data_IF_550187984178
#
_entry.id   IF_550187984178
#
_cell.length_a   1.000
_cell.length_b   1.000
_cell.length_c   1.000
_cell.angle_alpha   90.00
_cell.angle_beta   90.00
_cell.angle_gamma   90.00
#
_symmetry.space_group_name_H-M   'P 1'
#
loop_
_entity.id
_entity.type
_entity.pdbx_description
1 polymer ?
#
# COMPACT_ATOMS: atom_id res chain seq x y z
N UNK A 1 -5.71 -7.49 12.78
CA UNK A 1 -5.39 -6.24 11.04
C UNK A 1 -5.32 -7.54 10.37
N UNK A 2 -5.94 -7.85 9.38
CA UNK A 2 -5.87 -8.55 8.45
C UNK A 2 -5.19 -7.94 6.94
N UNK A 3 -5.06 -8.86 5.89
CA UNK A 3 -4.18 -8.74 4.70
C UNK A 3 -5.31 -7.92 4.06
N UNK A 4 -6.65 -8.26 3.64
CA UNK A 4 -7.58 -7.56 3.35
C UNK A 4 -7.85 -5.75 3.84
N UNK A 5 -7.57 -5.83 5.36
CA UNK A 5 -7.32 -4.38 5.94
C UNK A 5 -6.64 -3.67 5.40
N UNK A 6 -5.63 -4.26 4.99
CA UNK A 6 -3.83 -3.57 4.78
C UNK A 6 -4.22 -2.64 3.46
N UNK A 7 -4.42 -3.89 2.59
CA UNK A 7 -5.20 -3.40 1.22
C UNK A 7 -5.78 -2.58 1.15
N UNK A 8 -7.47 -2.62 1.88
CA UNK A 8 -8.17 -1.39 1.45
C UNK A 8 -7.58 -0.08 2.28
N UNK A 9 -7.14 -0.25 3.39
CA UNK A 9 -6.53 1.23 3.50
C UNK A 9 -5.59 1.92 2.63
N UNK A 10 -4.86 1.18 2.01
CA UNK A 10 -3.81 1.24 1.13
C UNK A 10 -4.65 2.15 -0.21
N UNK A 11 -5.60 1.07 -0.75
CA UNK A 11 -6.74 1.55 -1.91
C UNK A 11 -7.27 2.99 -1.49
N UNK A 12 -7.52 3.08 -0.11
CA UNK A 12 -8.09 4.63 0.31
C UNK A 12 -7.07 5.50 0.30
N UNK A 13 -5.94 5.07 1.16
CA UNK A 13 -4.68 6.10 0.58
C UNK A 13 -3.77 6.39 -0.40
N UNK A 14 -4.62 5.85 -1.38
CA UNK A 14 -4.09 6.04 -2.90
C UNK A 14 -4.77 6.84 -3.74
N UNK A 15 -5.94 6.63 -3.01
CA UNK A 15 -7.37 7.85 -3.54
C UNK A 15 -6.89 9.18 -3.28
N UNK A 16 -6.63 8.85 -1.92
CA UNK A 16 -7.36 10.46 -1.15
C UNK A 16 -6.00 11.36 -0.78
N UNK A 17 -4.67 10.70 -1.37
CA UNK A 17 -3.60 11.32 -0.97
C UNK A 17 -3.22 12.15 -2.25
N UNK A 18 -2.78 13.29 -1.88
CA UNK A 18 -2.38 13.95 -3.04
C UNK A 18 -1.25 13.53 -3.68
N UNK A 19 -0.25 12.71 -3.15
CA UNK A 19 0.63 11.83 -3.97
C UNK A 19 0.61 11.17 -5.25
N UNK A 20 1.58 10.88 -6.18
CA UNK A 20 1.37 10.02 -7.81
C UNK A 20 1.45 8.32 -6.58
N UNK A 21 1.15 7.32 -7.30
CA UNK A 21 1.36 6.15 -7.37
C UNK A 21 2.54 5.80 -7.46
N UNK A 22 3.60 6.61 -8.45
CA UNK A 22 4.84 6.57 -8.29
C UNK A 22 5.89 6.91 -6.75
N UNK A 23 4.90 7.95 -5.77
CA UNK A 23 5.76 8.49 -5.32
C UNK A 23 5.44 7.83 -3.99
N UNK A 24 3.75 7.24 -3.81
CA UNK A 24 3.64 6.22 -2.36
C UNK A 24 4.64 4.77 -3.24
N UNK A 25 4.81 4.07 -4.40
CA UNK A 25 5.94 3.15 -4.29
C UNK A 25 6.95 3.39 -3.87
N UNK A 26 7.72 4.49 -4.14
CA UNK A 26 9.10 5.23 -3.68
C UNK A 26 8.99 5.34 -2.22
N UNK A 27 8.09 5.88 -1.41
CA UNK A 27 8.06 5.73 0.28
C UNK A 27 7.93 4.39 0.34
N UNK A 28 7.18 3.70 -0.23
CA UNK A 28 6.76 2.13 -0.15
C UNK A 28 8.17 1.27 -0.36
N UNK A 29 9.01 1.74 -0.65
CA UNK A 29 10.51 0.92 -1.53
C UNK A 29 10.08 -0.23 -2.69
N UNK A 30 8.99 -0.01 -3.18
CA UNK A 30 8.68 -0.97 -4.29
C UNK A 30 8.43 -0.22 -5.88
N UNK A 31 8.07 -1.13 -6.65
CA UNK A 31 8.01 -0.29 -8.19
C UNK A 31 6.77 0.16 -7.99
N UNK A 32 6.67 0.95 -8.85
CA UNK A 32 4.70 1.49 -9.42
C UNK A 32 4.04 0.55 -9.94
N UNK A 33 4.45 -0.63 -10.74
CA UNK A 33 3.74 -1.48 -11.53
C UNK A 33 3.38 -2.30 -9.93
N UNK A 34 4.44 -2.91 -9.01
CA UNK A 34 3.79 -3.60 -8.20
C UNK A 34 3.16 -2.81 -6.87
N UNK A 35 2.94 -2.02 -7.14
CA UNK A 35 1.84 -1.18 -6.45
C UNK A 35 0.89 -1.46 -6.97
N UNK A 36 0.73 -1.48 -8.32
CA UNK A 36 -0.41 -1.42 -9.11
C UNK A 36 -0.67 -2.69 -9.00
N UNK A 37 -0.35 -3.94 -9.14
CA UNK A 37 -0.62 -5.34 -9.25
C UNK A 37 -1.76 -5.83 -8.03
N UNK A 38 -1.09 -4.89 -6.80
CA UNK A 38 -1.56 -5.11 -5.18
C UNK A 38 -3.06 -4.24 -5.14
N UNK A 39 -2.87 -3.14 -6.09
CA UNK A 39 -4.33 -2.32 -6.32
C UNK A 39 -5.26 -3.03 -6.87
N UNK A 40 -4.57 -3.97 -8.30
CA UNK A 40 -6.13 -4.40 -8.87
C UNK A 40 -6.46 -5.89 -8.08
N UNK A 41 -5.47 -6.26 -7.16
CA UNK A 41 -5.48 -7.52 -6.47
C UNK A 41 -5.00 -8.48 -7.16
N UNK A 42 -3.93 -8.48 -8.33
CA UNK A 42 -3.55 -9.09 -9.21
C UNK A 42 -2.64 -10.28 -8.29
N UNK A 43 -1.56 -9.12 -7.79
CA UNK A 43 -0.66 -10.01 -6.88
C UNK A 43 -1.29 -9.92 -5.31
N UNK A 44 -0.94 -10.80 -4.23
CA UNK A 44 -1.06 -10.30 -2.95
C UNK A 44 0.66 -9.87 -2.47
N UNK A 45 0.79 -9.23 -1.82
CA UNK A 45 2.06 -8.96 -0.74
C UNK A 45 2.52 -9.82 -0.26
N UNK A 46 3.99 -10.43 0.12
CA UNK A 46 4.26 -10.93 0.94
C UNK A 46 4.17 -10.56 2.02
N UNK A 47 4.20 -11.52 3.31
CA UNK A 47 4.27 -11.25 4.62
C UNK A 47 4.81 -9.85 5.39
N UNK A 48 6.13 -9.85 4.76
CA UNK A 48 7.55 -9.11 5.03
C UNK A 48 6.43 -7.80 5.01
N UNK A 49 6.37 -8.07 3.84
CA UNK A 49 5.47 -6.66 2.79
C UNK A 49 4.53 -5.91 3.46
N UNK A 50 3.32 -7.07 4.22
CA UNK A 50 2.21 -6.51 4.58
C UNK A 50 2.66 -6.01 5.84
N UNK A 51 3.90 -6.11 6.68
CA UNK A 51 4.19 -5.76 7.52
C UNK A 51 4.52 -3.97 7.09
N UNK A 52 5.27 -4.21 6.59
CA UNK A 52 5.69 -2.98 5.63
C UNK A 52 4.25 -1.53 5.72
N UNK A 53 3.93 -2.01 4.79
CA UNK A 53 2.13 -1.41 4.35
C UNK A 53 1.67 -1.38 5.56
N UNK A 54 1.57 -2.00 6.79
CA UNK A 54 1.24 -1.58 8.13
C UNK A 54 1.31 -0.36 8.81
N UNK A 55 3.06 -0.46 8.93
CA UNK A 55 3.57 0.44 9.38
C UNK A 55 4.03 1.75 8.64
N UNK A 56 3.37 1.99 7.34
CA UNK A 56 3.12 2.99 6.45
C UNK A 56 1.78 3.60 6.49
N UNK A 57 0.71 2.76 6.51
CA UNK A 57 -0.58 3.59 6.76
C UNK A 57 -0.89 4.33 8.28
N UNK A 58 -0.03 3.30 9.49
CA UNK A 58 -0.40 3.48 10.89
C UNK A 58 0.31 4.86 10.55
N UNK A 59 1.49 5.02 9.89
CA UNK A 59 2.90 6.60 10.22
C UNK A 59 1.62 7.70 9.64
N UNK A 60 0.52 7.12 8.35
CA UNK A 60 0.28 8.32 7.55
C UNK A 60 -1.53 8.37 8.36
N UNK A 61 -1.78 7.83 9.06
CA UNK A 61 -3.05 7.75 9.84
C UNK A 61 -4.46 6.93 9.54
N UNK A 62 -3.96 6.28 8.51
CA UNK A 62 -5.08 5.15 7.56
C UNK A 62 -5.48 4.16 8.18
N UNK A 63 -4.64 3.19 9.29
CA UNK A 63 -4.29 2.14 10.25
C UNK A 63 -4.10 2.39 11.77
#
# INVERSE_FOLDING_TARGET
MTTDEVLQALHRYTRESQGTDRQTATELGVTEALLLDWLQGVVRPERCMLARLAGFLRRVGYI
#
